data_IF_117843637022
#
_entry.id   IF_117843637022
#
_cell.length_a   1.000
_cell.length_b   1.000
_cell.length_c   1.000
_cell.angle_alpha   90.00
_cell.angle_beta   90.00
_cell.angle_gamma   90.00
#
_symmetry.space_group_name_H-M   'P 1'
#
loop_
_entity.id
_entity.type
_entity.pdbx_description
1 polymer ?
#
# COMPACT_ATOMS: atom_id res chain seq x y z
N UNK A 1 -15.90 10.08 7.49
CA UNK A 1 -14.76 11.28 6.79
C UNK A 1 -13.72 11.01 6.99
N UNK A 2 -13.21 9.73 7.91
CA UNK A 2 -12.14 9.36 7.91
C UNK A 2 -11.31 8.30 6.60
N UNK A 3 -12.93 7.75 6.02
CA UNK A 3 -12.31 6.94 4.94
C UNK A 3 -12.28 6.97 3.57
N UNK A 4 -12.78 8.83 3.49
CA UNK A 4 -13.04 9.65 2.49
C UNK A 4 -11.90 10.17 2.24
N UNK A 5 -10.87 10.61 3.44
CA UNK A 5 -9.59 11.03 3.44
C UNK A 5 -8.45 9.79 3.46
N UNK A 6 -8.45 8.65 3.28
CA UNK A 6 -7.75 7.63 3.10
C UNK A 6 -7.77 7.24 1.47
N UNK A 7 -9.43 7.78 0.93
CA UNK A 7 -9.37 7.21 -0.33
C UNK A 7 -8.74 8.61 -1.09
N UNK A 8 -8.63 9.88 -0.90
CA UNK A 8 -8.55 11.18 -1.46
C UNK A 8 -6.49 10.93 -1.33
N UNK A 9 -5.83 10.98 -0.29
CA UNK A 9 -4.81 10.78 -0.34
C UNK A 9 -4.44 9.74 -1.22
N UNK A 10 -5.21 8.27 -1.19
CA UNK A 10 -4.31 7.62 -2.37
C UNK A 10 -4.77 7.74 -3.96
N UNK A 11 -5.35 9.36 -4.01
CA UNK A 11 -5.87 10.05 -5.46
C UNK A 11 -6.88 9.07 -5.69
N UNK A 12 -8.04 8.23 -5.21
CA UNK A 12 -9.21 8.16 -5.61
C UNK A 12 -10.35 9.08 -5.43
N UNK A 13 -11.40 9.17 -6.20
CA UNK A 13 -12.64 9.63 -6.27
C UNK A 13 -13.44 9.17 -5.15
N UNK A 14 -14.52 9.88 -4.02
CA UNK A 14 -14.94 8.91 -3.54
C UNK A 14 -16.54 8.85 -4.08
N UNK A 15 -16.68 7.71 -3.71
CA UNK A 15 -18.11 6.69 -4.03
C UNK A 15 -18.23 5.96 -3.37
N UNK A 16 -19.50 4.97 -3.72
CA UNK A 16 -20.04 4.21 -2.53
C UNK A 16 -19.02 2.87 -2.91
N UNK A 17 -18.96 2.65 -4.20
CA UNK A 17 -18.49 1.62 -4.71
C UNK A 17 -16.61 1.74 -4.47
N UNK A 18 -16.10 2.75 -4.41
CA UNK A 18 -14.44 3.03 -3.89
C UNK A 18 -14.65 3.18 -2.24
N UNK A 19 -15.55 3.44 -1.42
CA UNK A 19 -16.00 3.25 -0.28
C UNK A 19 -15.88 1.69 0.08
N UNK A 20 -16.98 0.87 -0.60
CA UNK A 20 -16.87 -0.22 -0.43
C UNK A 20 -15.79 -1.12 -0.62
N UNK A 21 -15.03 -0.65 -1.45
CA UNK A 21 -13.58 -1.67 -1.70
C UNK A 21 -12.72 -1.33 -0.64
N UNK A 22 -13.02 -0.36 -0.13
CA UNK A 22 -11.69 0.30 1.16
C UNK A 22 -12.22 -0.44 1.98
N UNK A 23 -13.62 -0.48 2.34
CA UNK A 23 -13.55 -1.75 3.86
C UNK A 23 -13.55 -2.80 3.79
N UNK A 24 -13.45 -3.54 2.45
CA UNK A 24 -13.34 -4.85 2.59
C UNK A 24 -11.93 -4.94 2.63
N UNK A 25 -11.03 -4.04 1.80
CA UNK A 25 -9.59 -4.07 1.99
C UNK A 25 -8.96 -3.88 3.62
N UNK A 26 -9.76 -2.97 3.70
CA UNK A 26 -9.29 -2.61 5.67
C UNK A 26 -9.87 -3.42 6.28
N UNK A 27 -10.77 -4.05 6.01
CA UNK A 27 -11.55 -5.72 7.23
C UNK A 27 -10.50 -6.81 6.63
N UNK A 28 -9.76 -7.13 5.18
CA UNK A 28 -8.83 -8.37 5.16
C UNK A 28 -7.62 -7.50 5.58
N UNK A 29 -6.91 -6.49 6.06
CA UNK A 29 -5.77 -6.20 6.61
C UNK A 29 -5.42 -6.31 7.86
N UNK A 30 -5.00 -7.44 8.63
CA UNK A 30 -4.80 -7.73 10.04
C UNK A 30 -4.29 -6.26 10.69
N UNK A 31 -4.43 -5.70 11.76
CA UNK A 31 -4.73 -4.97 12.85
C UNK A 31 -3.74 -3.49 11.98
N UNK A 32 -4.93 -3.01 10.77
CA UNK A 32 -4.69 -2.02 10.05
C UNK A 32 -5.32 -0.89 10.48
N UNK A 33 -5.38 -0.75 11.88
CA UNK A 33 -4.76 0.80 12.79
C UNK A 33 -3.96 0.82 13.46
N UNK A 34 -2.41 -0.28 13.29
CA UNK A 34 -0.97 0.02 13.13
C UNK A 34 -0.32 0.05 11.88
N UNK A 35 -1.06 -0.05 10.83
CA UNK A 35 -0.47 0.03 9.83
C UNK A 35 -1.00 1.63 8.55
N UNK A 36 -2.25 1.97 8.80
CA UNK A 36 -2.53 2.63 8.19
C UNK A 36 -1.55 4.22 8.03
N UNK A 37 -1.28 4.72 9.41
CA UNK A 37 -0.49 6.21 9.61
C UNK A 37 1.16 5.93 8.42
N UNK A 38 1.71 4.43 8.95
CA UNK A 38 2.89 4.38 8.42
C UNK A 38 2.79 3.85 6.73
N UNK A 39 1.62 3.26 6.20
CA UNK A 39 1.28 3.11 4.96
C UNK A 39 0.69 4.27 4.16
N UNK A 40 0.43 5.11 4.68
CA UNK A 40 0.11 6.88 4.44
C UNK A 40 1.64 7.61 4.23
N UNK A 41 1.99 7.27 4.85
CA UNK A 41 3.88 8.07 5.08
C UNK A 41 4.88 6.87 4.01
N UNK A 42 4.43 6.16 3.89
CA UNK A 42 5.33 5.59 2.74
C UNK A 42 4.86 5.54 1.28
N UNK A 43 3.08 5.95 1.57
CA UNK A 43 2.43 6.28 -0.39
C UNK A 43 3.42 7.79 -0.43
N UNK A 44 3.54 8.59 0.04
CA UNK A 44 3.99 10.26 -0.11
C UNK A 44 5.33 9.91 0.00
N UNK A 45 6.08 9.36 0.17
CA UNK A 45 7.39 8.72 0.32
C UNK A 45 8.27 7.98 -0.79
N UNK A 46 6.93 6.96 -1.80
CA UNK A 46 7.34 6.66 -2.47
C UNK A 46 6.77 7.52 -4.14
N UNK A 47 6.04 8.69 -3.90
CA UNK A 47 5.64 10.12 -4.91
C UNK A 47 6.93 10.21 -6.23
N UNK A 48 8.14 10.50 -5.24
CA UNK A 48 9.20 10.86 -6.23
C UNK A 48 9.62 9.50 -6.89
N UNK A 49 9.42 8.65 -6.99
CA UNK A 49 9.91 7.33 -7.58
C UNK A 49 9.04 6.60 -8.42
N UNK A 50 7.96 7.43 -9.13
CA UNK A 50 6.64 7.11 -9.71
C UNK A 50 5.54 6.13 -8.90
N UNK A 51 6.02 5.58 -7.61
CA UNK A 51 5.65 4.69 -6.82
C UNK A 51 5.16 4.86 -5.77
N UNK A 52 3.60 4.68 -5.68
CA UNK A 52 2.44 4.15 -4.88
C UNK A 52 1.82 2.95 -3.76
N UNK A 53 0.94 3.58 -2.96
CA UNK A 53 -0.43 2.19 -2.76
C UNK A 53 -1.20 2.67 -3.37
N UNK A 54 -2.14 1.63 -3.51
CA UNK A 54 -2.90 1.69 -4.06
C UNK A 54 -4.37 0.20 -3.72
N UNK A 55 -5.61 0.19 -3.75
CA UNK A 55 -6.67 -0.86 -3.89
C UNK A 55 -6.44 -1.75 -4.70
N UNK A 56 -6.12 -3.11 -4.47
CA UNK A 56 -6.26 -4.24 -5.72
C UNK A 56 -7.19 -4.53 -5.99
N UNK A 57 -7.17 -4.74 -7.30
CA UNK A 57 -8.25 -4.83 -8.09
C UNK A 57 -9.10 -6.21 -8.09
N UNK A 58 -8.34 -7.28 -7.52
CA UNK A 58 -8.58 -8.53 -7.88
C UNK A 58 -8.55 -9.56 -6.64
N UNK A 59 -8.10 -8.54 -5.53
CA UNK A 59 -7.91 -9.26 -3.77
C UNK A 59 -8.43 -7.91 -3.37
N UNK A 60 -9.06 -8.03 -1.86
CA UNK A 60 -9.04 -7.31 -1.19
C UNK A 60 -8.01 -6.68 -0.21
N UNK A 61 -7.04 -6.06 -0.99
CA UNK A 61 -6.04 -5.68 -0.03
C UNK A 61 -4.92 -4.50 -1.08
N UNK A 62 -5.11 -3.59 0.20
CA UNK A 62 -3.52 -2.51 -0.56
C UNK A 62 -2.36 -3.03 -0.93
N UNK A 63 -1.79 -2.67 -2.18
CA UNK A 63 -0.73 -2.86 -3.01
C UNK A 63 -0.20 -2.33 -2.94
N UNK A 64 1.50 -2.13 -2.71
CA UNK A 64 2.26 -1.33 -2.92
C UNK A 64 2.95 -1.36 -4.39
N UNK A 65 2.85 -0.47 -5.09
CA UNK A 65 3.61 -0.73 -6.35
C UNK A 65 4.71 0.11 -6.70
N UNK A 66 5.54 -0.52 -7.09
CA UNK A 66 6.65 0.24 -7.80
C UNK A 66 7.04 0.17 -9.40
N UNK A 67 7.10 1.44 -9.70
CA UNK A 67 7.05 1.77 -11.24
C UNK A 67 8.12 2.89 -11.49
N UNK A 68 9.22 2.68 -10.46
CA UNK A 68 10.27 3.32 -11.09
C UNK A 68 10.96 3.03 -12.51
N UNK A 69 11.51 4.26 -13.00
CA UNK A 69 12.16 4.16 -14.49
C UNK A 69 13.06 3.26 -15.09
N UNK A 70 13.74 2.61 -13.78
CA UNK A 70 15.06 1.86 -14.36
C UNK A 70 15.51 0.44 -13.23
N UNK A 71 16.57 -0.11 -13.52
CA UNK A 71 16.35 -1.12 -12.65
C UNK A 71 17.33 -0.74 -11.13
N UNK A 72 18.02 -0.25 -11.24
CA UNK A 72 18.51 0.42 -10.24
C UNK A 72 17.80 1.09 -8.88
N UNK A 73 16.57 2.12 -9.66
CA UNK A 73 15.92 2.44 -8.78
C UNK A 73 14.58 1.89 -8.18
N UNK A 74 14.19 0.23 -9.17
CA UNK A 74 13.37 -0.48 -8.92
C UNK A 74 13.62 -0.91 -7.27
N UNK A 75 15.14 -1.11 -7.36
CA UNK A 75 15.90 -2.23 -6.42
C UNK A 75 15.95 -1.26 -5.36
N UNK A 76 16.31 0.14 -5.43
CA UNK A 76 16.09 0.91 -4.10
C UNK A 76 14.67 0.88 -3.61
N UNK A 77 14.09 1.10 -3.96
CA UNK A 77 12.20 1.10 -3.80
C UNK A 77 12.27 0.13 -3.24
N UNK A 78 12.59 -1.16 -3.86
CA UNK A 78 12.35 -1.99 -3.35
C UNK A 78 12.52 -2.43 -1.88
N UNK A 79 13.69 -2.27 -1.67
CA UNK A 79 14.37 -2.14 -0.71
C UNK A 79 13.79 -1.35 0.45
N UNK A 80 14.08 -0.34 0.11
CA UNK A 80 12.93 0.91 0.77
C UNK A 80 11.59 0.38 1.56
N UNK A 81 10.88 -0.29 0.51
CA UNK A 81 9.72 -1.19 0.77
C UNK A 81 9.61 -2.24 2.13
N UNK A 82 10.84 -3.00 1.72
CA UNK A 82 11.05 -3.88 2.93
C UNK A 82 11.26 -3.56 3.63
N UNK A 83 12.41 -2.64 4.09
CA UNK A 83 13.02 -1.90 5.12
C UNK A 83 11.49 -1.35 6.10
N UNK A 84 11.04 -0.42 5.31
CA UNK A 84 9.49 -0.16 5.70
C UNK A 84 8.83 -1.56 6.45
N UNK A 85 8.52 -2.07 5.45
CA UNK A 85 7.65 -3.42 6.32
C UNK A 85 8.53 -3.88 7.55
N UNK A 86 9.87 -4.22 7.37
CA UNK A 86 10.42 -4.33 8.57
C UNK A 86 10.60 -3.57 10.21
N UNK A 87 10.48 -2.29 9.95
CA UNK A 87 10.53 -1.36 10.98
C UNK A 87 9.31 -1.01 11.24
N UNK A 88 8.50 -1.57 10.49
CA UNK A 88 6.71 -1.24 11.21
C UNK A 88 6.30 -2.77 11.45
N UNK A 89 6.74 -3.93 11.03
CA UNK A 89 6.15 -5.15 11.82
C UNK A 89 5.32 -5.22 10.87
N UNK A 90 5.52 -5.09 9.60
CA UNK A 90 4.55 -5.23 8.19
C UNK A 90 4.56 -6.04 7.65
N UNK A 91 3.28 -7.54 7.42
CA UNK A 91 3.93 -8.25 6.54
C UNK A 91 3.57 -8.15 5.25
N UNK A 92 4.42 -8.31 4.26
CA UNK A 92 3.84 -8.09 2.91
C UNK A 92 3.81 -9.34 2.48
N UNK A 93 3.08 -9.74 0.92
CA UNK A 93 3.04 -11.03 0.13
C UNK A 93 3.99 -10.15 -1.23
N UNK A 94 4.82 -10.48 -2.01
CA UNK A 94 5.72 -10.49 -2.84
C UNK A 94 4.56 -11.00 -4.03
N UNK A 95 4.18 -9.92 -5.02
CA UNK A 95 3.09 -10.63 -6.29
C UNK A 95 4.24 -11.10 -7.23
N UNK A 96 3.96 -12.63 -7.76
CA UNK A 96 5.24 -12.88 -8.69
C UNK A 96 5.29 -12.23 -9.92
N UNK A 97 6.43 -12.19 -10.09
CA UNK A 97 7.11 -11.27 -11.79
C UNK A 97 6.88 -10.03 -11.59
N UNK A 98 6.47 -9.69 -10.52
CA UNK A 98 5.87 -8.03 -10.43
C UNK A 98 6.72 -7.35 -8.89
N UNK A 99 6.85 -5.82 -9.28
CA UNK A 99 7.39 -5.47 -8.10
C UNK A 99 6.62 -4.75 -7.32
N UNK A 100 5.72 -5.98 -7.02
CA UNK A 100 4.29 -5.21 -6.45
C UNK A 100 4.11 -6.04 -4.83
N UNK A 101 3.25 -5.43 -4.00
CA UNK A 101 3.70 -6.16 -2.84
C UNK A 101 2.17 -5.74 -2.26
N UNK A 102 1.51 -6.71 -1.73
CA UNK A 102 0.31 -6.90 -0.79
C UNK A 102 0.95 -6.74 0.53
N UNK A 103 -0.42 -5.84 0.79
CA UNK A 103 -0.11 -5.81 2.40
C UNK A 103 -1.50 -5.98 3.55
N UNK A 104 -0.57 -7.39 3.86
CA UNK A 104 -1.03 -8.51 4.69
C UNK A 104 -1.27 -8.01 6.03
N UNK A 105 -0.85 -7.37 7.06
CA UNK A 105 -1.49 -6.67 8.00
C UNK A 105 0.05 -6.66 8.99
N UNK A 106 -0.28 -5.88 10.37
CA UNK A 106 0.48 -5.75 11.13
C UNK A 106 1.03 -7.30 11.78
N UNK A 107 2.52 -7.77 12.24
CA UNK A 107 2.66 -8.94 12.86
C UNK A 107 2.84 -8.64 14.11
N UNK A 108 1.95 -9.32 14.86
CA UNK A 108 1.82 -9.16 16.20
C UNK A 108 2.99 -10.05 16.53
#
# INVERSE_FOLDING_TARGET
MHRQAILNQLGYSVSENTIAQLERVIANTSGFEHVEKHLMALHDALKPFHSFVALSSNKDYFKIKNEAGDATRVDEVNEMIVKWAEKYKITLEKVPNKNTYYVIGYKL
#
